data_IF_170662315946
#
_entry.id   IF_170662315946
#
_cell.length_a   1.000
_cell.length_b   1.000
_cell.length_c   1.000
_cell.angle_alpha   90.00
_cell.angle_beta   90.00
_cell.angle_gamma   90.00
#
_symmetry.space_group_name_H-M   'P 1'
#
loop_
_entity.id
_entity.type
_entity.pdbx_description
1 polymer ?
#
# COMPACT_ATOMS: atom_id res chain seq x y z
N UNK A 1 22.78 6.10 16.81
CA UNK A 1 23.53 5.39 15.89
C UNK A 1 22.83 6.55 14.72
N UNK A 2 23.47 7.04 14.39
CA UNK A 2 23.25 7.58 12.45
C UNK A 2 24.61 8.44 12.29
N UNK A 3 25.11 7.33 11.75
CA UNK A 3 26.23 8.05 10.70
C UNK A 3 26.58 7.33 9.59
N UNK A 4 25.31 7.26 8.65
CA UNK A 4 25.44 6.71 7.12
C UNK A 4 27.19 6.57 6.68
N UNK A 5 27.60 8.12 6.53
CA UNK A 5 29.04 7.97 6.26
C UNK A 5 30.28 7.51 6.17
N UNK A 6 30.29 7.11 8.15
CA UNK A 6 31.08 6.14 8.46
C UNK A 6 30.68 4.96 7.75
N UNK A 7 29.57 4.31 8.33
CA UNK A 7 29.09 2.92 7.54
C UNK A 7 29.50 3.02 5.96
N UNK A 8 29.28 4.10 5.17
CA UNK A 8 29.58 3.94 3.95
C UNK A 8 31.40 4.12 3.51
N UNK A 9 32.14 4.71 4.37
CA UNK A 9 33.55 4.61 4.69
C UNK A 9 34.02 3.23 4.85
N UNK A 10 33.70 2.61 5.67
CA UNK A 10 33.99 1.25 6.17
C UNK A 10 33.41 0.17 5.02
N UNK A 11 32.10 0.47 4.22
CA UNK A 11 32.29 -0.40 3.10
C UNK A 11 33.32 -0.35 1.78
N UNK A 12 33.45 1.18 1.79
CA UNK A 12 34.45 1.36 0.81
C UNK A 12 35.56 0.68 1.01
N UNK A 13 35.94 0.37 2.46
CA UNK A 13 37.84 0.45 3.29
C UNK A 13 37.66 -1.65 3.09
N UNK A 14 36.31 -2.02 3.24
CA UNK A 14 36.36 -3.34 2.84
C UNK A 14 36.58 -4.22 1.53
N UNK A 15 35.91 -3.00 0.65
CA UNK A 15 36.33 -3.14 -1.09
C UNK A 15 37.61 -3.27 -1.46
N UNK A 16 38.66 -2.15 -0.67
CA UNK A 16 39.36 -1.88 -1.26
C UNK A 16 41.04 -2.37 0.05
N UNK A 17 40.37 -3.73 0.97
CA UNK A 17 40.77 -4.27 1.60
C UNK A 17 41.54 -4.51 3.19
N UNK A 18 41.01 -3.28 3.37
CA UNK A 18 41.53 -2.35 4.59
C UNK A 18 43.33 -2.75 4.88
N UNK A 19 43.45 -2.29 6.46
CA UNK A 19 44.58 -2.71 6.93
C UNK A 19 44.92 -4.08 6.99
N UNK A 20 44.10 -5.42 6.37
CA UNK A 20 43.94 -6.25 7.22
C UNK A 20 43.86 -7.32 5.81
N UNK A 21 44.12 -6.65 4.10
CA UNK A 21 44.08 -7.56 3.05
C UNK A 21 42.87 -8.56 2.94
N UNK A 22 42.13 -8.41 2.95
CA UNK A 22 40.97 -9.20 3.31
C UNK A 22 39.81 -8.28 2.06
N UNK A 23 39.82 -8.53 1.14
CA UNK A 23 38.25 -7.87 -0.05
C UNK A 23 37.08 -8.31 0.26
N UNK A 24 36.79 -7.87 0.75
CA UNK A 24 34.97 -8.16 0.84
C UNK A 24 34.08 -7.41 0.09
N UNK A 25 33.56 -8.22 -1.22
CA UNK A 25 32.51 -7.59 -1.76
C UNK A 25 31.24 -7.59 -1.52
N UNK A 26 30.75 -6.15 -1.10
CA UNK A 26 29.56 -5.31 -0.25
C UNK A 26 28.69 -6.08 -1.30
N UNK A 27 27.40 -6.59 -0.49
CA UNK A 27 26.39 -7.25 -1.07
C UNK A 27 24.79 -5.73 -1.14
N UNK A 28 24.09 -6.47 -1.57
CA UNK A 28 22.78 -5.31 -1.72
C UNK A 28 22.32 -4.79 -0.04
N UNK A 29 22.99 -5.56 0.77
CA UNK A 29 22.34 -5.60 2.41
C UNK A 29 22.61 -4.41 2.93
N UNK A 30 24.41 -4.21 2.66
CA UNK A 30 25.16 -3.26 2.93
C UNK A 30 24.79 -2.07 3.04
N UNK A 31 24.52 -1.78 0.93
CA UNK A 31 24.13 -0.46 1.06
C UNK A 31 22.38 -0.08 1.07
N UNK A 32 21.58 -1.31 1.56
CA UNK A 32 19.91 -0.83 2.04
C UNK A 32 20.32 0.00 3.41
N UNK A 33 21.61 -0.63 3.98
CA UNK A 33 21.61 -0.20 5.26
C UNK A 33 22.07 1.39 5.64
N UNK A 34 23.29 1.54 4.56
CA UNK A 34 23.28 3.23 4.16
C UNK A 34 22.42 4.21 3.78
N UNK A 35 21.76 3.23 2.82
CA UNK A 35 20.61 4.16 2.02
C UNK A 35 19.39 4.36 3.48
N UNK A 36 19.12 3.36 3.95
CA UNK A 36 18.42 3.61 5.95
C UNK A 36 18.81 4.65 6.15
N UNK A 37 20.37 5.06 6.82
CA UNK A 37 20.57 5.89 7.37
C UNK A 37 20.79 6.99 6.76
N UNK A 38 21.14 7.62 5.66
CA UNK A 38 20.73 8.72 4.69
C UNK A 38 19.47 9.04 4.85
N UNK A 39 18.66 8.46 4.43
CA UNK A 39 17.13 8.56 4.41
C UNK A 39 16.60 9.05 5.53
N UNK A 40 16.68 8.49 7.15
CA UNK A 40 16.39 8.95 8.27
C UNK A 40 17.19 10.22 8.55
N UNK A 41 17.94 10.52 7.63
CA UNK A 41 18.39 11.95 8.18
C UNK A 41 18.31 13.13 6.70
N UNK A 42 17.25 12.21 6.16
CA UNK A 42 16.74 13.69 4.90
C UNK A 42 17.90 14.05 4.18
N UNK A 43 19.59 13.48 4.04
CA UNK A 43 19.97 13.68 3.17
C UNK A 43 19.62 12.95 1.67
N UNK A 44 18.70 13.39 0.90
CA UNK A 44 18.23 12.99 -0.25
C UNK A 44 19.32 12.77 -1.40
N UNK A 45 20.54 13.47 -0.89
CA UNK A 45 21.19 13.97 -2.62
C UNK A 45 22.43 12.40 -1.85
N UNK A 46 22.88 12.26 -0.51
CA UNK A 46 23.74 11.21 -0.63
C UNK A 46 22.42 9.54 -0.65
N UNK A 47 21.50 9.54 -0.42
CA UNK A 47 20.51 8.79 -0.29
C UNK A 47 20.94 7.96 -1.89
N UNK A 48 19.93 9.01 -2.55
CA UNK A 48 20.00 9.02 -3.97
C UNK A 48 21.18 8.39 -5.03
N UNK A 49 22.38 8.97 -4.48
CA UNK A 49 23.71 8.92 -4.68
C UNK A 49 24.11 7.26 -4.79
N UNK A 50 23.14 6.65 -3.51
CA UNK A 50 23.60 5.59 -3.27
C UNK A 50 22.91 4.15 -3.64
N UNK A 51 21.68 4.57 -4.20
CA UNK A 51 20.85 4.45 -4.95
C UNK A 51 21.30 3.63 -6.53
N UNK A 52 21.84 4.84 -6.93
CA UNK A 52 22.83 5.02 -8.47
C UNK A 52 24.19 3.98 -7.98
N UNK A 53 24.35 4.24 -6.81
CA UNK A 53 26.38 2.87 -6.97
C UNK A 53 25.38 1.67 -7.13
N UNK A 54 24.64 1.01 -6.60
CA UNK A 54 23.59 -0.05 -6.21
C UNK A 54 23.24 -0.53 -7.87
N UNK A 55 22.78 0.31 -8.64
CA UNK A 55 22.44 0.09 -9.97
C UNK A 55 23.82 -0.31 -10.61
N UNK A 56 24.45 0.48 -10.71
CA UNK A 56 25.55 0.72 -11.09
C UNK A 56 26.65 -0.93 -10.72
N UNK A 57 26.44 -1.15 -10.14
CA UNK A 57 27.29 -2.35 -9.31
C UNK A 57 26.80 -3.59 -9.57
N UNK A 58 25.20 -3.64 -10.35
CA UNK A 58 24.76 -4.65 -10.63
C UNK A 58 23.68 -5.08 -10.00
N UNK A 59 23.18 -4.23 -8.93
CA UNK A 59 22.51 -4.57 -7.74
C UNK A 59 21.17 -4.39 -7.99
N UNK A 60 19.83 -5.29 -8.53
CA UNK A 60 18.63 -4.83 -8.69
C UNK A 60 17.84 -3.81 -7.61
N UNK A 61 17.28 -2.78 -8.18
CA UNK A 61 16.44 -1.74 -7.08
C UNK A 61 14.56 -2.55 -7.21
N UNK A 62 15.04 -3.37 -6.32
CA UNK A 62 13.91 -4.15 -5.56
C UNK A 62 12.67 -3.33 -4.60
N UNK A 63 11.15 -4.15 -4.66
CA UNK A 63 10.49 -3.22 -3.77
C UNK A 63 11.10 -3.09 -2.06
N UNK A 64 11.99 -3.52 -1.74
CA UNK A 64 12.41 -2.75 -0.48
C UNK A 64 13.11 -1.62 -0.41
N UNK A 65 13.80 -1.53 -1.35
CA UNK A 65 14.87 -0.32 -1.57
C UNK A 65 13.42 0.45 -2.22
N UNK A 66 12.71 0.77 -2.75
CA UNK A 66 11.51 1.84 -3.54
C UNK A 66 10.99 1.51 -1.93
N UNK A 67 10.62 1.30 -1.42
CA UNK A 67 10.15 1.47 -0.24
C UNK A 67 10.86 2.35 0.68
N UNK A 68 12.33 2.20 1.11
CA UNK A 68 13.03 2.87 1.89
C UNK A 68 13.23 3.87 1.72
N UNK A 69 13.32 4.29 0.04
CA UNK A 69 13.48 5.98 -0.29
C UNK A 69 11.86 6.42 -0.59
N UNK A 70 10.42 6.32 -0.65
CA UNK A 70 9.63 6.20 -0.04
C UNK A 70 8.98 6.67 1.16
N UNK A 71 9.91 6.06 2.08
CA UNK A 71 9.65 5.88 3.00
C UNK A 71 10.31 7.34 3.97
N UNK A 72 11.29 7.75 3.23
CA UNK A 72 12.12 8.69 3.65
C UNK A 72 11.51 10.40 3.12
N UNK A 73 11.22 10.08 2.11
CA UNK A 73 10.50 11.17 1.02
C UNK A 73 8.91 11.54 2.00
N UNK A 74 8.17 10.31 2.07
CA UNK A 74 7.23 10.51 3.34
C UNK A 74 7.13 11.17 4.69
N UNK A 75 8.62 10.61 5.61
CA UNK A 75 8.32 11.56 6.80
C UNK A 75 9.02 12.71 7.00
N UNK A 76 9.67 13.03 5.63
CA UNK A 76 9.98 14.22 5.30
C UNK A 76 8.86 15.38 4.83
N UNK A 77 8.50 14.75 4.17
CA UNK A 77 6.59 15.67 3.27
C UNK A 77 7.20 16.06 1.95
N UNK A 78 8.30 15.24 1.39
CA UNK A 78 8.85 15.23 0.19
C UNK A 78 7.70 14.74 -0.80
N UNK A 79 6.71 14.89 -0.88
CA UNK A 79 5.23 14.59 -1.98
C UNK A 79 5.85 14.62 -3.12
N UNK A 80 6.33 15.35 -3.98
CA UNK A 80 6.86 15.46 -5.62
C UNK A 80 7.60 14.51 -6.09
N UNK A 81 8.71 13.94 -5.15
CA UNK A 81 9.76 13.02 -5.22
C UNK A 81 9.61 11.75 -5.04
N UNK A 82 8.37 11.57 -4.04
CA UNK A 82 7.69 10.30 -3.50
C UNK A 82 6.73 10.05 -5.28
N UNK A 83 5.88 11.12 -5.64
CA UNK A 83 4.94 10.56 -6.67
C UNK A 83 5.83 10.43 -7.97
N UNK A 84 7.03 11.02 -7.65
CA UNK A 84 8.19 10.61 -9.03
C UNK A 84 8.51 8.98 -8.91
N UNK A 85 8.95 8.72 -7.57
CA UNK A 85 9.21 7.61 -7.21
C UNK A 85 8.48 6.13 -6.94
N UNK A 86 6.81 6.63 -7.36
CA UNK A 86 5.75 5.76 -6.91
C UNK A 86 5.65 5.31 -9.18
N UNK A 87 5.48 6.36 -9.68
CA UNK A 87 5.76 6.45 -11.31
C UNK A 87 7.21 5.77 -11.05
N UNK A 88 8.57 6.12 -11.07
CA UNK A 88 9.31 4.80 -11.72
C UNK A 88 9.12 3.48 -11.38
N UNK A 89 8.74 2.87 -9.97
CA UNK A 89 8.57 1.97 -9.67
C UNK A 89 7.40 0.97 -10.31
N UNK A 90 6.57 1.94 -10.58
CA UNK A 90 5.61 1.21 -11.47
C UNK A 90 6.17 1.15 -13.52
N UNK A 91 6.56 2.19 -13.55
CA UNK A 91 7.53 1.75 -14.80
C UNK A 91 8.78 0.67 -15.29
N UNK A 92 9.08 0.58 -14.39
CA UNK A 92 10.15 -0.29 -14.20
C UNK A 92 9.76 -1.73 -13.80
N UNK A 93 8.08 -1.55 -13.38
CA UNK A 93 7.53 -2.97 -13.26
C UNK A 93 8.33 -3.38 -11.77
N UNK A 94 8.42 -2.87 -10.30
CA UNK A 94 8.44 -3.29 -9.58
C UNK A 94 7.23 -3.17 -8.72
N UNK A 95 6.67 -4.57 -8.34
CA UNK A 95 5.60 -4.48 -7.71
C UNK A 95 5.07 -3.47 -6.52
N UNK A 96 3.99 -2.85 -6.41
CA UNK A 96 3.65 -2.21 -5.32
C UNK A 96 3.09 -3.10 -3.87
N UNK A 97 3.98 -3.55 -2.88
CA UNK A 97 3.65 -4.18 -1.85
C UNK A 97 2.56 -3.66 -0.78
N UNK A 98 2.30 -4.01 0.26
CA UNK A 98 1.31 -3.71 1.63
C UNK A 98 2.17 -2.44 2.07
N UNK A 99 3.66 -2.80 2.36
CA UNK A 99 4.70 -1.58 2.70
C UNK A 99 4.71 -0.54 2.01
N UNK A 100 4.87 -0.59 0.69
CA UNK A 100 4.39 0.41 -0.32
C UNK A 100 3.45 1.68 0.30
N UNK A 101 2.05 0.87 0.34
CA UNK A 101 0.43 1.56 0.80
C UNK A 101 0.82 2.04 1.81
N UNK A 102 1.29 1.17 3.11
CA UNK A 102 1.66 1.91 4.11
C UNK A 102 2.39 3.13 4.56
N UNK A 103 3.71 2.91 4.05
CA UNK A 103 4.60 4.06 3.84
C UNK A 103 3.58 5.01 3.54
N UNK A 104 3.51 5.23 2.07
CA UNK A 104 2.92 6.08 1.53
C UNK A 104 1.47 7.03 2.07
N UNK A 105 0.73 5.76 2.25
CA UNK A 105 -0.34 6.69 2.98
C UNK A 105 -0.26 6.68 4.36
N UNK A 106 0.97 6.62 5.36
CA UNK A 106 1.15 7.09 6.63
C UNK A 106 2.09 8.80 6.50
N UNK A 107 2.22 9.20 5.47
CA UNK A 107 2.88 10.34 5.08
C UNK A 107 1.59 11.26 4.79
N UNK A 108 0.44 10.91 4.59
CA UNK A 108 -0.80 12.03 4.26
C UNK A 108 -1.68 11.68 5.37
N UNK A 109 -1.29 13.39 6.24
CA UNK A 109 -2.06 13.00 7.08
C UNK A 109 -3.68 13.67 6.96
N UNK A 110 -3.96 14.17 6.42
CA UNK A 110 -5.37 14.19 5.82
C UNK A 110 -6.59 12.92 5.74
N UNK A 111 -5.73 12.08 4.94
CA UNK A 111 -6.45 10.91 5.03
C UNK A 111 -6.40 10.16 6.28
N UNK A 112 -5.56 10.01 6.80
CA UNK A 112 -5.07 9.46 8.33
C UNK A 112 -6.31 10.45 9.17
N UNK A 113 -6.39 11.82 9.19
CA UNK A 113 -7.91 12.19 9.83
C UNK A 113 -8.96 11.75 9.61
N UNK A 114 -9.42 11.59 8.30
CA UNK A 114 -10.87 11.17 7.45
C UNK A 114 -10.73 10.05 8.15
N UNK A 115 -9.98 9.21 8.24
CA UNK A 115 -10.24 7.58 8.17
C UNK A 115 -10.45 7.11 9.68
N UNK A 116 -10.36 8.00 10.71
CA UNK A 116 -9.99 8.27 12.60
C UNK A 116 -11.73 8.36 12.66
N UNK A 117 -12.02 9.31 12.03
CA UNK A 117 -13.16 10.17 12.81
C UNK A 117 -14.61 8.66 12.22
N UNK A 118 -14.51 8.10 10.99
CA UNK A 118 -15.81 7.24 10.42
C UNK A 118 -16.61 8.20 10.06
N UNK A 119 -17.16 9.21 10.17
CA UNK A 119 -18.50 9.99 10.20
C UNK A 119 -18.47 10.57 8.87
N UNK A 120 -17.64 10.87 8.24
CA UNK A 120 -17.66 11.67 7.06
C UNK A 120 -17.01 11.23 6.07
N UNK A 121 -16.54 9.57 6.12
CA UNK A 121 -15.55 9.23 5.58
C UNK A 121 -16.22 8.89 3.98
N UNK A 122 -15.32 9.43 2.60
CA UNK A 122 -15.95 9.19 1.31
C UNK A 122 -15.86 8.01 0.77
N UNK A 123 -16.52 7.38 0.47
CA UNK A 123 -17.04 6.19 -0.13
C UNK A 123 -16.22 5.80 -1.69
N UNK A 124 -15.97 6.82 -2.09
CA UNK A 124 -15.92 6.31 -3.72
C UNK A 124 -14.72 7.54 -3.77
N UNK A 125 -13.65 6.74 -4.86
CA UNK A 125 -12.35 7.51 -5.05
C UNK A 125 -12.55 9.22 -5.64
N UNK A 126 -13.78 9.36 -6.70
CA UNK A 126 -14.19 10.94 -6.48
C UNK A 126 -14.40 11.47 -5.92
N UNK A 127 -15.13 11.23 -4.74
CA UNK A 127 -15.35 11.94 -3.77
C UNK A 127 -14.04 12.25 -2.56
N UNK A 128 -12.85 11.23 -2.85
CA UNK A 128 -12.04 11.10 -1.88
C UNK A 128 -11.20 12.33 -2.22
N UNK A 129 -10.81 12.57 -4.06
CA UNK A 129 -10.03 13.26 -4.75
C UNK A 129 -10.71 14.49 -5.07
N UNK A 130 -12.30 14.98 -4.65
CA UNK A 130 -13.24 16.17 -4.59
C UNK A 130 -13.09 16.70 -3.22
N UNK A 131 -12.72 15.90 -1.74
CA UNK A 131 -13.37 16.24 -0.37
C UNK A 131 -11.62 16.98 -0.03
N UNK A 132 -11.02 17.75 -0.73
CA UNK A 132 -10.16 18.47 0.52
C UNK A 132 -8.93 18.34 0.02
N UNK A 133 -8.30 17.15 -0.24
CA UNK A 133 -6.82 16.97 -0.75
C UNK A 133 -6.41 18.29 -1.52
N UNK A 134 -5.52 18.44 -0.69
CA UNK A 134 -4.45 20.09 -1.42
C UNK A 134 -3.15 19.35 -1.33
N UNK A 135 -2.15 20.12 -2.43
CA UNK A 135 -1.03 20.26 -2.57
C UNK A 135 -0.50 18.70 -3.00
N UNK A 136 0.47 18.37 -2.25
CA UNK A 136 1.47 16.88 -2.66
C UNK A 136 0.48 15.86 -1.78
N UNK A 137 -0.05 15.99 -1.28
CA UNK A 137 -0.51 14.43 -0.68
C UNK A 137 -1.61 14.31 -1.37
N UNK A 138 -2.20 15.25 -2.25
CA UNK A 138 -3.50 14.83 -3.30
C UNK A 138 -2.79 14.33 -4.27
N UNK A 139 -1.61 14.43 -5.13
CA UNK A 139 -0.83 13.92 -6.22
C UNK A 139 -0.21 12.40 -5.69
N UNK A 140 -0.08 12.43 -4.53
CA UNK A 140 0.36 11.51 -3.99
C UNK A 140 -0.55 10.01 -4.04
N UNK A 141 -2.09 10.27 -3.27
CA UNK A 141 -2.93 9.70 -3.19
C UNK A 141 -3.60 9.23 -4.46
N UNK A 142 -3.42 10.27 -5.38
CA UNK A 142 -4.11 9.70 -7.04
C UNK A 142 -3.28 9.17 -7.48
N UNK A 143 -1.70 8.87 -7.37
CA UNK A 143 -0.84 7.97 -7.70
C UNK A 143 -1.01 6.84 -6.96
N UNK A 144 -1.30 6.35 -5.85
CA UNK A 144 -1.95 5.23 -5.54
C UNK A 144 -2.56 4.71 -5.92
N UNK A 145 -4.10 5.49 -6.08
CA UNK A 145 -5.00 5.00 -6.67
C UNK A 145 -5.29 5.17 -7.80
N UNK A 146 -4.65 4.93 -9.27
CA UNK A 146 -4.01 4.77 -10.23
C UNK A 146 -3.38 3.25 -10.43
N UNK A 147 -2.92 2.65 -9.12
CA UNK A 147 -2.10 1.53 -9.18
C UNK A 147 -3.22 0.19 -8.68
N UNK A 148 -3.56 -0.68 -9.55
CA UNK A 148 -4.14 -1.46 -9.56
C UNK A 148 -3.23 -3.10 -8.48
N UNK A 149 -1.83 -2.66 -9.55
CA UNK A 149 -0.99 -4.27 -9.02
C UNK A 149 -1.04 -4.63 -8.03
N UNK A 150 -1.15 -3.85 -6.76
CA UNK A 150 -1.28 -4.40 -5.34
C UNK A 150 -2.11 -5.43 -5.30
N UNK A 151 -3.27 -5.52 -6.36
CA UNK A 151 -4.22 -6.66 -6.01
C UNK A 151 -3.51 -7.95 -6.69
N UNK A 152 -2.24 -7.78 -7.21
CA UNK A 152 -1.62 -9.07 -7.26
C UNK A 152 -0.99 -9.71 -6.14
N UNK A 153 -0.71 -9.05 -5.24
CA UNK A 153 -0.08 -9.24 -4.09
C UNK A 153 -1.21 -9.64 -3.17
N UNK A 154 -2.15 -9.19 -3.18
CA UNK A 154 -3.69 -8.85 -1.85
C UNK A 154 -5.07 -9.38 -2.26
N UNK A 155 -4.87 -9.50 -3.82
CA UNK A 155 -6.23 -10.60 -4.16
C UNK A 155 -6.21 -11.35 -5.28
N UNK A 156 -7.34 -12.75 -4.28
CA UNK A 156 -7.11 -13.62 -4.93
C UNK A 156 -8.45 -13.91 -6.06
N UNK A 157 -8.58 -14.13 -7.14
CA UNK A 157 -9.53 -14.03 -7.71
C UNK A 157 -10.14 -15.89 -8.78
N UNK A 158 -11.15 -16.03 -8.48
CA UNK A 158 -11.69 -17.31 -9.31
C UNK A 158 -13.06 -17.52 -9.09
N UNK A 159 -13.57 -18.55 -9.48
CA UNK A 159 -15.18 -18.69 -9.57
C UNK A 159 -15.36 -19.20 -8.39
N UNK A 160 -14.98 -19.66 -7.60
CA UNK A 160 -15.55 -20.36 -6.32
C UNK A 160 -15.20 -18.76 -5.23
N UNK A 161 -14.04 -17.97 -5.01
CA UNK A 161 -13.92 -17.49 -4.58
C UNK A 161 -13.32 -15.88 -4.85
N UNK A 162 -13.56 -14.79 -4.56
CA UNK A 162 -12.89 -13.51 -4.54
C UNK A 162 -12.09 -13.28 -3.45
N UNK A 163 -11.14 -12.93 -2.54
CA UNK A 163 -10.38 -12.78 -1.88
C UNK A 163 -9.88 -11.63 -1.22
N UNK A 164 -9.91 -10.21 -0.96
CA UNK A 164 -8.94 -9.33 -0.63
C UNK A 164 -8.56 -9.93 0.50
N UNK A 165 -7.61 -9.42 0.79
CA UNK A 165 -6.60 -9.72 1.87
C UNK A 165 -6.05 -8.37 2.65
N UNK A 166 -6.75 -7.41 3.89
CA UNK A 166 -6.04 -6.26 3.95
C UNK A 166 -5.52 -6.96 5.44
N UNK A 167 -4.81 -8.04 5.92
CA UNK A 167 -4.16 -7.88 6.59
C UNK A 167 -2.64 -7.30 6.31
N UNK A 168 -1.96 -6.79 7.40
CA UNK A 168 -0.83 -6.11 7.73
C UNK A 168 -1.15 -4.60 7.05
N UNK A 169 -2.22 -3.95 6.40
CA UNK A 169 -2.37 -2.85 6.05
C UNK A 169 -2.77 -2.07 7.70
N UNK A 170 -2.28 -0.60 7.50
CA UNK A 170 -2.85 0.31 8.30
C UNK A 170 -4.21 0.97 7.86
N UNK A 171 -4.54 1.56 8.28
CA UNK A 171 -5.62 1.83 8.68
C UNK A 171 -6.28 2.82 7.24
N UNK A 172 -5.35 4.24 7.10
CA UNK A 172 -5.04 4.47 5.86
C UNK A 172 -5.06 3.78 4.74
N UNK A 173 -4.33 3.36 4.86
CA UNK A 173 -4.18 2.37 3.26
C UNK A 173 -5.11 1.90 3.29
N UNK A 174 -5.36 0.59 4.57
CA UNK A 174 -6.66 -0.33 3.82
C UNK A 174 -8.11 0.62 3.77
N UNK A 175 -8.16 1.62 4.01
CA UNK A 175 -9.48 2.57 3.50
C UNK A 175 -8.95 2.66 2.11
N UNK A 176 -7.75 3.09 1.57
CA UNK A 176 -7.70 3.23 0.40
C UNK A 176 -7.79 1.94 -0.94
N UNK A 177 -7.10 0.74 -0.15
CA UNK A 177 -7.11 -0.33 -0.95
C UNK A 177 -8.51 -0.88 -0.98
N UNK A 178 -9.56 -0.10 -0.14
CA UNK A 178 -10.97 -0.86 -0.15
C UNK A 178 -12.22 -0.17 -1.41
N UNK A 179 -11.17 1.56 -1.15
CA UNK A 179 -11.70 2.09 -2.58
C UNK A 179 -11.42 1.66 -3.74
N UNK A 180 -9.83 0.81 -3.85
CA UNK A 180 -9.52 0.91 -5.15
C UNK A 180 -10.31 -0.61 -5.90
N UNK A 181 -10.66 -1.50 -4.41
CA UNK A 181 -11.52 -2.75 -4.69
C UNK A 181 -12.52 -2.70 -5.26
N UNK A 182 -13.46 -1.40 -4.86
CA UNK A 182 -15.03 -1.36 -5.10
C UNK A 182 -14.65 -1.04 -6.83
N UNK A 183 -13.68 -0.18 -7.14
CA UNK A 183 -13.50 -0.02 -8.48
C UNK A 183 -13.90 -1.00 -9.34
N UNK A 184 -12.26 -1.94 -9.11
CA UNK A 184 -11.89 -3.22 -9.41
C UNK A 184 -13.03 -4.36 -9.83
N UNK A 185 -13.46 -4.64 -8.51
CA UNK A 185 -15.14 -5.49 -8.47
C UNK A 185 -16.34 -4.65 -9.66
N UNK A 186 -16.46 -3.33 -9.57
CA UNK A 186 -17.19 -3.19 -10.60
C UNK A 186 -17.05 -3.12 -12.21
N UNK A 187 -15.22 -3.28 -12.00
CA UNK A 187 -14.79 -3.18 -13.13
C UNK A 187 -15.00 -4.33 -14.22
N UNK A 188 -14.64 -5.81 -13.19
CA UNK A 188 -14.31 -7.10 -13.31
C UNK A 188 -16.03 -7.57 -13.65
N UNK A 189 -16.96 -7.23 -12.50
CA UNK A 189 -18.51 -8.06 -12.33
C UNK A 189 -19.60 -7.19 -13.42
N UNK A 190 -19.36 -5.75 -13.49
CA UNK A 190 -20.33 -5.50 -14.57
C UNK A 190 -19.77 -4.82 -16.02
N UNK A 191 -18.56 -4.37 -15.52
CA UNK A 191 -18.39 -3.68 -17.51
C UNK A 191 -17.26 -5.20 -18.32
N UNK A 192 -16.65 -6.28 -17.95
CA UNK A 192 -15.80 -6.93 -18.55
C UNK A 192 -16.65 -8.53 -18.78
N UNK A 193 -16.83 -9.00 -19.99
CA UNK A 193 -17.36 -9.73 -20.34
C UNK A 193 -17.05 -11.58 -19.82
N UNK A 194 -15.44 -11.27 -19.47
CA UNK A 194 -14.62 -11.96 -19.39
C UNK A 194 -14.40 -12.62 -17.88
N UNK A 195 -15.48 -12.19 -17.30
CA UNK A 195 -15.40 -12.96 -15.56
C UNK A 195 -16.66 -13.23 -15.00
N UNK A 196 -15.81 -14.48 -14.68
CA UNK A 196 -17.30 -15.25 -13.95
C UNK A 196 -17.62 -14.52 -12.55
N UNK A 197 -18.84 -15.22 -12.33
CA UNK A 197 -19.32 -14.54 -10.96
C UNK A 197 -19.18 -14.88 -9.90
N UNK A 198 -18.35 -14.72 -9.26
CA UNK A 198 -17.50 -15.76 -7.87
C UNK A 198 -18.62 -16.68 -7.12
N UNK A 199 -18.51 -17.25 -6.31
CA UNK A 199 -19.97 -18.12 -5.61
C UNK A 199 -19.88 -17.61 -4.35
N UNK A 200 -18.49 -16.69 -3.82
CA UNK A 200 -18.20 -15.94 -2.52
C UNK A 200 -17.30 -14.89 -2.99
N UNK A 201 -17.59 -13.90 -2.01
CA UNK A 201 -16.64 -12.70 -1.94
C UNK A 201 -16.28 -12.68 -0.62
N UNK A 202 -15.00 -12.58 -0.26
CA UNK A 202 -14.16 -12.79 1.14
C UNK A 202 -13.51 -11.65 1.23
N UNK A 203 -13.46 -10.47 2.61
CA UNK A 203 -12.36 -9.80 2.93
C UNK A 203 -11.95 -9.83 4.49
N UNK A 204 -10.68 -10.14 4.10
CA UNK A 204 -9.86 -10.10 5.43
C UNK A 204 -9.39 -9.56 5.90
N UNK A 205 -9.74 -8.50 7.31
CA UNK A 205 -9.14 -7.78 8.14
C UNK A 205 -8.38 -8.08 8.93
N UNK A 206 -7.79 -9.06 9.02
CA UNK A 206 -6.92 -9.84 10.50
C UNK A 206 -7.16 -11.30 10.62
N UNK A 207 -6.53 -12.26 11.54
CA UNK A 207 -6.56 -13.28 12.18
C UNK A 207 -6.45 -14.06 13.36
N UNK A 208 -7.50 -14.18 13.65
CA UNK A 208 -7.17 -14.78 14.98
C UNK A 208 -7.03 -16.41 14.68
N UNK A 209 -5.38 -16.88 15.13
CA UNK A 209 -4.51 -18.24 15.95
C UNK A 209 -3.26 -17.92 16.14
N UNK A 210 -2.50 -16.88 15.83
CA UNK A 210 -1.21 -16.25 15.99
C UNK A 210 -0.78 -15.10 16.67
N UNK A 211 -2.31 -13.85 16.74
CA UNK A 211 -2.03 -12.94 17.45
C UNK A 211 -1.84 -13.35 18.76
N UNK A 212 -0.98 -12.16 19.50
CA UNK A 212 -0.87 -12.22 20.86
C UNK A 212 -1.72 -11.10 21.17
N UNK A 213 -2.22 -10.10 20.50
CA UNK A 213 -3.10 -8.98 20.28
C UNK A 213 -4.95 -9.25 20.73
N UNK A 214 -5.49 -9.91 21.76
CA UNK A 214 -6.82 -9.71 21.87
C UNK A 214 -7.26 -8.22 21.72
N UNK A 215 -8.22 -7.95 20.43
CA UNK A 215 -8.60 -6.69 20.49
C UNK A 215 -9.31 -6.60 19.08
N UNK A 216 -10.31 -5.52 18.91
CA UNK A 216 -11.19 -5.28 18.06
C UNK A 216 -9.72 -4.85 16.94
N UNK A 217 -10.27 -4.78 15.63
CA UNK A 217 -9.03 -4.69 14.44
C UNK A 217 -10.17 -3.65 14.27
N UNK A 218 -8.73 -2.22 13.96
CA UNK A 218 -9.58 -0.67 13.40
C UNK A 218 -10.20 -0.96 12.06
N UNK A 219 -9.07 -1.61 11.05
CA UNK A 219 -9.34 -2.35 9.70
C UNK A 219 -10.92 -3.34 9.75
N UNK A 220 -10.96 -3.96 10.63
CA UNK A 220 -12.26 -4.72 10.63
C UNK A 220 -13.68 -3.41 10.96
N UNK A 221 -12.72 -2.45 12.14
CA UNK A 221 -14.41 -1.33 12.11
C UNK A 221 -14.80 -0.28 10.93
N UNK A 222 -13.44 -0.07 10.18
CA UNK A 222 -13.22 0.65 9.07
C UNK A 222 -14.47 -0.18 7.76
N UNK A 223 -14.05 -1.39 7.99
CA UNK A 223 -14.67 -2.18 6.70
C UNK A 223 -16.38 -2.54 7.19
N UNK A 224 -16.77 -2.50 8.35
CA UNK A 224 -17.69 -2.37 8.80
C UNK A 224 -18.42 -1.16 8.66
N UNK A 225 -17.88 -0.37 8.90
CA UNK A 225 -18.41 0.93 8.48
C UNK A 225 -18.66 1.58 7.46
N UNK A 226 -17.74 1.29 6.24
CA UNK A 226 -17.91 1.74 4.84
C UNK A 226 -18.88 0.25 3.90
N UNK A 227 -19.16 -0.69 4.52
CA UNK A 227 -20.55 -1.78 4.45
C UNK A 227 -21.96 -1.29 5.01
N UNK A 228 -21.73 -0.67 6.00
CA UNK A 228 -23.05 0.17 6.82
C UNK A 228 -23.43 1.22 6.25
N UNK A 229 -23.27 2.22 5.70
CA UNK A 229 -22.93 3.33 5.20
C UNK A 229 -23.37 2.93 3.66
N UNK A 230 -22.57 2.40 2.97
CA UNK A 230 -22.73 1.97 1.48
C UNK A 230 -24.27 1.10 1.59
N UNK A 231 -25.01 0.61 2.18
CA UNK A 231 -25.86 -0.01 2.85
C UNK A 231 -25.58 -2.01 1.79
N UNK A 232 -23.79 -1.79 2.02
CA UNK A 232 -23.20 -3.25 1.09
C UNK A 232 -23.61 -4.65 1.97
N UNK A 233 -23.51 -5.51 0.99
CA UNK A 233 -23.73 -7.00 1.48
C UNK A 233 -22.85 -7.84 2.15
N UNK A 234 -21.52 -7.14 2.56
CA UNK A 234 -20.69 -8.32 3.10
C UNK A 234 -21.25 -8.18 4.71
N UNK A 235 -21.01 -9.44 5.52
CA UNK A 235 -20.85 -9.70 6.65
C UNK A 235 -20.17 -10.24 7.93
N UNK A 236 -20.06 -10.44 8.27
CA UNK A 236 -18.64 -10.58 9.31
C UNK A 236 -19.11 -12.05 9.51
N UNK A 237 -18.12 -12.90 9.13
CA UNK A 237 -18.04 -14.41 9.39
C UNK A 237 -18.41 -15.10 10.49
N UNK A 238 -19.40 -16.03 10.80
CA UNK A 238 -19.71 -16.84 11.67
C UNK A 238 -18.51 -17.72 12.37
N UNK A 239 -18.11 -18.35 11.17
CA UNK A 239 -16.82 -19.30 11.79
C UNK A 239 -15.11 -18.49 11.86
N UNK A 240 -15.02 -17.15 10.90
CA UNK A 240 -14.08 -16.57 11.25
C UNK A 240 -14.45 -15.20 11.48
N UNK A 241 -14.48 -14.63 12.60
CA UNK A 241 -14.82 -13.02 12.66
C UNK A 241 -13.74 -12.10 12.29
N UNK A 242 -12.61 -12.52 11.35
CA UNK A 242 -11.59 -11.79 11.02
C UNK A 242 -11.99 -11.42 9.58
N UNK A 243 -13.05 -12.41 8.66
CA UNK A 243 -13.74 -12.36 7.70
C UNK A 243 -15.38 -11.58 7.67
N UNK A 244 -15.22 -10.74 6.32
CA UNK A 244 -16.35 -10.53 6.02
C UNK A 244 -16.86 -11.20 4.74
N UNK A 245 -17.94 -11.78 4.46
CA UNK A 245 -18.24 -12.33 3.25
C UNK A 245 -19.47 -12.32 2.76
N UNK A 246 -20.02 -12.32 1.81
CA UNK A 246 -21.05 -12.48 0.71
C UNK A 246 -21.01 -12.92 -0.76
N UNK A 247 -21.97 -13.50 -0.66
CA UNK A 247 -22.58 -14.40 -2.14
C UNK A 247 -21.79 -13.28 -3.33
N UNK A 248 -21.12 -13.71 -4.37
CA UNK A 248 -20.61 -12.74 -5.46
C UNK A 248 -21.95 -12.70 -6.16
N UNK A 249 -22.97 -13.04 -6.15
CA UNK A 249 -24.24 -12.58 -7.17
C UNK A 249 -24.93 -11.43 -6.67
N UNK A 250 -25.00 -11.57 -4.89
CA UNK A 250 -25.68 -10.53 -4.04
C UNK A 250 -24.86 -8.88 -4.14
N UNK A 251 -23.20 -9.15 -4.53
CA UNK A 251 -22.32 -8.50 -4.94
C UNK A 251 -22.61 -7.26 -6.22
N UNK A 252 -22.68 -8.29 -7.11
CA UNK A 252 -23.30 -7.55 -8.05
C UNK A 252 -24.18 -6.91 -8.35
N UNK A 253 -25.18 -7.38 -7.37
CA UNK A 253 -26.52 -6.67 -7.62
C UNK A 253 -26.27 -5.05 -6.82
N UNK A 254 -25.54 -4.94 -5.69
CA UNK A 254 -25.28 -4.11 -5.14
C UNK A 254 -24.63 -3.17 -5.58
N UNK A 255 -23.15 -3.67 -6.32
CA UNK A 255 -22.62 -2.84 -7.02
C UNK A 255 -23.81 -2.44 -8.29
N UNK A 256 -24.61 -2.46 -8.86
CA UNK A 256 -25.46 -2.40 -9.97
C UNK A 256 -26.70 -1.16 -9.50
N UNK A 257 -26.83 -1.22 -8.32
CA UNK A 257 -27.23 -0.24 -7.52
C UNK A 257 -27.03 0.89 -7.10
N UNK A 258 -25.16 1.14 -6.84
CA UNK A 258 -24.26 1.87 -6.57
C UNK A 258 -24.14 3.13 -7.40
N UNK A 259 -23.90 2.67 -8.84
CA UNK A 259 -24.09 3.33 -10.14
C UNK A 259 -25.36 4.43 -10.26
N UNK A 260 -26.31 3.60 -9.74
CA UNK A 260 -27.59 4.61 -10.53
C UNK A 260 -27.12 5.52 -10.03
N UNK A 261 -27.58 6.85 -10.85
CA UNK A 261 -27.89 8.27 -10.53
C UNK A 261 -28.90 8.50 -9.05
N UNK A 262 -28.41 8.69 -7.74
CA UNK A 262 -29.09 8.81 -6.82
C UNK A 262 -30.22 10.36 -7.14
N UNK A 263 -31.31 10.31 -8.02
CA UNK A 263 -32.14 11.10 -7.86
C UNK A 263 -32.98 11.49 -6.64
N UNK A 264 -32.12 12.34 -5.73
CA UNK A 264 -32.87 13.06 -4.42
C UNK A 264 -33.27 14.46 -5.12
#
# INVERSE_FOLDING_TARGET
MDKPREAENLIRDFKHGGDKKIQIQPSGFEFKSILYGYGRLGLFHDLLRVVDQMEKNGFVIDTVCYNMVLSSFGIHGEYVEMVSWLRRMRNSGVPFSIRTYNSVSNSCPTIMGKVVELNDLPLLIDELLNAGLEGGEAMVVKELLSCSEIFDEVMVWDSKEVKLDLHGFHLGSAYLVMLLWLEEMQKRLLNAYNYEIPAEITVVCGVGKHSNVRGESSVKALVKEMMMKMKGPLRIDRKNNGCFIAKGKTVKIWLCELRKPQFH
#
